data_IF_615932860497
#
_entry.id   IF_615932860497
#
_cell.length_a   1.000
_cell.length_b   1.000
_cell.length_c   1.000
_cell.angle_alpha   90.00
_cell.angle_beta   90.00
_cell.angle_gamma   90.00
#
_symmetry.space_group_name_H-M   'P 1'
#
loop_
_entity.id
_entity.type
_entity.pdbx_description
1 polymer ?
#
# COMPACT_ATOMS: atom_id res chain seq x y z
N UNK A 1 12.14 -3.54 -2.70
CA UNK A 1 12.84 -2.31 -3.26
C UNK A 1 11.46 -1.50 -3.67
N UNK A 2 11.40 -0.47 -3.95
CA UNK A 2 9.80 0.34 -4.33
C UNK A 2 9.91 -0.19 -5.72
N UNK A 3 8.67 -0.52 -6.15
CA UNK A 3 8.24 -0.68 -7.82
C UNK A 3 7.81 0.88 -8.63
N UNK A 4 7.40 0.33 -9.70
CA UNK A 4 7.52 1.72 -11.02
C UNK A 4 6.07 2.69 -10.67
N UNK A 5 5.22 1.51 -10.39
CA UNK A 5 3.60 2.07 -9.51
C UNK A 5 3.75 2.75 -7.84
N UNK A 6 4.71 2.64 -7.74
CA UNK A 6 4.99 3.55 -5.98
C UNK A 6 4.66 1.96 -4.70
N UNK A 7 4.50 0.89 -5.51
CA UNK A 7 4.06 -0.01 -4.35
C UNK A 7 5.60 -0.60 -3.66
N UNK A 8 5.31 -1.58 -2.49
CA UNK A 8 6.29 -2.73 -2.56
C UNK A 8 5.82 -3.88 -2.50
N UNK A 9 7.06 -4.98 -3.11
CA UNK A 9 6.20 -6.26 -3.30
C UNK A 9 6.60 -6.80 -1.49
N UNK A 10 5.38 -7.76 -0.89
CA UNK A 10 5.28 -8.14 0.51
C UNK A 10 5.06 -9.85 0.35
N UNK A 11 6.40 -10.34 1.23
CA UNK A 11 6.81 -11.74 1.39
C UNK A 11 6.01 -12.45 2.24
N UNK A 12 5.57 -11.48 3.41
CA UNK A 12 5.28 -12.28 4.78
C UNK A 12 3.32 -11.99 4.48
N UNK A 13 3.07 -11.10 3.81
CA UNK A 13 1.64 -10.86 4.07
C UNK A 13 0.81 -10.55 2.53
N UNK A 14 -0.08 -10.04 2.25
CA UNK A 14 -0.90 -9.92 0.85
C UNK A 14 -1.13 -8.34 0.96
N UNK A 15 -0.55 -7.86 -0.08
CA UNK A 15 0.83 -8.45 -0.80
C UNK A 15 1.36 -6.92 -0.67
N UNK A 16 0.64 -5.82 -1.93
CA UNK A 16 1.56 -4.63 -1.81
C UNK A 16 1.62 -3.67 -0.93
N UNK A 17 -0.20 -3.74 -0.34
CA UNK A 17 -0.88 -3.04 0.72
C UNK A 17 -0.19 -3.08 1.91
N UNK A 18 0.25 -4.51 2.27
CA UNK A 18 1.10 -4.42 3.52
C UNK A 18 2.32 -3.81 3.58
N UNK A 19 3.31 -4.19 2.56
CA UNK A 19 4.60 -3.79 2.12
C UNK A 19 4.91 -2.73 1.82
N UNK A 20 3.99 -1.36 1.28
CA UNK A 20 3.84 -0.12 1.44
C UNK A 20 3.79 0.17 2.82
N UNK A 21 2.58 -0.29 3.55
CA UNK A 21 2.80 0.31 4.66
C UNK A 21 4.29 0.36 5.71
N UNK A 22 4.80 -0.91 5.97
CA UNK A 22 6.00 -1.58 6.05
C UNK A 22 7.31 -0.51 5.59
N UNK A 23 7.85 -0.26 4.22
CA UNK A 23 8.19 0.75 3.60
C UNK A 23 7.85 2.20 4.23
N UNK A 24 7.26 2.45 4.09
CA UNK A 24 6.91 3.86 4.65
C UNK A 24 7.36 4.45 6.19
N UNK A 25 6.62 3.52 7.02
CA UNK A 25 6.88 3.44 8.32
C UNK A 25 8.85 3.54 8.57
N UNK A 26 8.94 2.80 7.27
CA UNK A 26 10.96 2.33 8.07
C UNK A 26 11.61 3.86 7.44
N UNK A 27 10.64 4.68 6.18
CA UNK A 27 10.82 5.89 5.44
C UNK A 27 10.91 6.84 6.80
N UNK A 28 9.77 6.95 7.12
CA UNK A 28 9.25 8.34 8.01
C UNK A 28 10.44 7.69 9.81
N UNK A 29 10.37 6.74 10.28
CA UNK A 29 11.62 6.55 11.17
C UNK A 29 13.11 6.70 10.87
N UNK A 30 13.34 6.98 9.82
CA UNK A 30 14.34 7.50 9.19
C UNK A 30 14.65 8.53 9.00
N UNK A 31 13.59 9.69 9.05
CA UNK A 31 13.57 11.15 9.16
C UNK A 31 12.93 11.68 7.59
N UNK A 32 12.50 10.65 6.62
CA UNK A 32 11.53 10.82 5.59
C UNK A 32 10.35 11.40 5.97
N UNK A 33 9.92 12.07 4.89
CA UNK A 33 8.63 12.87 5.03
C UNK A 33 8.06 12.70 3.59
N UNK A 34 6.60 13.52 3.17
CA UNK A 34 6.17 13.52 2.14
C UNK A 34 6.67 14.47 1.05
N UNK A 35 6.82 15.72 2.14
CA UNK A 35 7.65 16.58 1.43
C UNK A 35 9.09 16.29 0.72
N UNK A 36 10.10 15.70 1.20
CA UNK A 36 11.49 15.23 0.96
C UNK A 36 11.78 14.12 0.48
N UNK A 37 10.84 13.11 0.41
CA UNK A 37 10.92 11.85 -0.36
C UNK A 37 9.78 11.50 -1.15
N UNK A 38 10.52 11.85 -2.82
CA UNK A 38 9.65 10.83 -3.59
C UNK A 38 8.90 9.73 -3.71
N UNK A 39 10.03 8.71 -2.95
CA UNK A 39 9.24 7.19 -2.54
C UNK A 39 8.19 7.45 -1.82
N UNK A 40 7.94 7.90 -0.98
CA UNK A 40 7.11 8.18 0.18
C UNK A 40 5.27 8.86 -0.59
N UNK A 41 5.87 10.08 -1.31
CA UNK A 41 4.99 10.46 -2.24
C UNK A 41 4.24 9.29 -3.34
N UNK A 42 5.00 8.34 -3.97
CA UNK A 42 4.78 7.56 -5.13
C UNK A 42 4.15 6.72 -4.16
N UNK A 43 4.29 6.28 -2.78
CA UNK A 43 3.24 5.03 -2.24
C UNK A 43 2.52 5.46 -1.65
N UNK A 44 2.15 7.09 -1.41
CA UNK A 44 0.82 7.51 -1.24
C UNK A 44 -0.40 7.81 -2.51
N UNK A 45 0.28 8.21 -3.39
CA UNK A 45 -0.15 8.32 -4.96
C UNK A 45 -1.17 6.86 -5.11
N UNK A 46 0.11 5.72 -4.79
CA UNK A 46 -0.28 4.54 -5.22
C UNK A 46 -1.58 4.28 -4.42
N UNK A 47 -1.35 4.18 -3.00
CA UNK A 47 -2.69 3.45 -2.00
C UNK A 47 -3.92 4.70 -2.21
N UNK A 48 -4.03 5.94 -2.73
CA UNK A 48 -5.12 6.69 -2.89
C UNK A 48 -5.89 6.49 -4.39
N UNK A 49 -4.78 5.77 -5.26
CA UNK A 49 -5.77 5.03 -6.61
C UNK A 49 -6.40 3.99 -6.68
N UNK A 50 -5.91 3.29 -5.15
CA UNK A 50 -6.22 1.84 -5.42
C UNK A 50 -7.50 1.83 -4.26
N UNK A 51 -7.65 2.97 -3.77
CA UNK A 51 -9.04 3.16 -2.82
C UNK A 51 -10.31 2.54 -3.41
N UNK A 52 -10.87 1.65 -2.55
CA UNK A 52 -12.25 1.43 -3.17
C UNK A 52 -13.64 2.50 -2.99
N UNK A 53 -14.63 2.04 -3.73
CA UNK A 53 -15.89 3.36 -3.04
C UNK A 53 -16.48 3.29 -2.05
N UNK A 54 -16.15 2.91 -1.33
CA UNK A 54 -16.80 2.37 0.18
C UNK A 54 -15.43 3.09 1.29
N UNK A 55 -14.16 3.44 0.87
CA UNK A 55 -13.36 4.47 1.42
C UNK A 55 -12.24 3.76 2.18
N UNK A 56 -12.23 2.13 2.04
CA UNK A 56 -11.68 0.90 2.00
C UNK A 56 -10.64 0.69 1.19
N UNK A 57 -9.58 -0.34 1.52
CA UNK A 57 -8.92 -1.12 0.86
C UNK A 57 -8.97 -2.70 0.86
N UNK A 58 -8.65 -2.90 -0.22
CA UNK A 58 -8.88 -4.31 -0.41
C UNK A 58 -8.20 -5.14 -1.74
N UNK A 59 -7.23 -6.35 -0.95
CA UNK A 59 -6.13 -7.18 -2.44
C UNK A 59 -6.83 -8.15 -2.00
N UNK A 60 -6.57 -9.11 -3.54
CA UNK A 60 -6.65 -10.33 -3.46
C UNK A 60 -5.63 -10.85 -3.21
N UNK A 61 -5.74 -12.24 -2.65
CA UNK A 61 -3.99 -13.50 -2.69
C UNK A 61 -3.54 -13.53 -4.07
N UNK A 62 -4.02 -13.27 -4.70
CA UNK A 62 -3.85 -13.44 -6.28
C UNK A 62 -2.66 -12.65 -6.38
N UNK A 63 -2.66 -11.53 -5.95
CA UNK A 63 -1.74 -10.03 -5.89
C UNK A 63 -0.26 -11.02 -5.72
N UNK A 64 -0.15 -12.05 -4.84
CA UNK A 64 1.26 -12.30 -4.53
C UNK A 64 1.57 -13.38 -5.70
N UNK A 65 1.08 -14.03 -6.33
CA UNK A 65 0.97 -15.08 -7.50
C UNK A 65 1.12 -13.88 -8.37
N UNK A 66 0.72 -12.89 -8.70
CA UNK A 66 0.80 -11.86 -10.45
C UNK A 66 1.59 -11.09 -10.17
N UNK A 67 2.36 -11.02 -8.85
CA UNK A 67 3.17 -9.39 -8.31
C UNK A 67 2.65 -8.38 -8.64
N UNK A 68 1.84 -7.98 -8.74
CA UNK A 68 0.22 -6.63 -8.96
C UNK A 68 -0.42 -6.80 -7.98
N UNK A 69 -1.05 -5.58 -8.20
CA UNK A 69 -1.92 -5.31 -7.37
C UNK A 69 -3.12 -5.86 -8.31
N UNK A 70 -4.38 -6.35 -7.04
CA UNK A 70 -5.79 -6.85 -7.62
C UNK A 70 -6.65 -7.09 -6.55
N UNK A 71 -7.50 -6.26 -6.78
CA UNK A 71 -8.87 -5.47 -6.09
C UNK A 71 -9.95 -7.49 -5.68
N UNK A 72 -10.07 -7.24 -4.46
CA UNK A 72 -11.47 -8.23 -3.71
C UNK A 72 -12.44 -8.13 -5.23
N UNK A 73 -13.16 -9.23 -5.08
CA UNK A 73 -14.38 -9.24 -5.75
C UNK A 73 -15.08 -8.04 -5.65
N UNK A 74 -15.98 -7.54 -6.54
CA UNK A 74 -16.82 -6.31 -6.08
C UNK A 74 -16.32 -4.99 -6.04
N UNK A 75 -14.79 -5.19 -5.99
CA UNK A 75 -13.78 -3.75 -4.95
C UNK A 75 -14.42 -4.30 -3.74
N UNK A 76 -14.32 -4.94 -2.59
CA UNK A 76 -14.61 -5.06 -1.47
C UNK A 76 -13.67 -4.74 -0.94
N UNK A 77 -13.73 -3.77 0.52
CA UNK A 77 -12.78 -4.07 1.74
C UNK A 77 -12.40 -4.85 2.22
N UNK A 78 -10.99 -4.73 2.96
CA UNK A 78 -11.04 -5.42 3.95
C UNK A 78 -10.42 -4.78 5.13
N UNK A 79 -10.92 -5.08 6.05
CA UNK A 79 -10.49 -4.52 7.59
C UNK A 79 -8.86 -4.29 7.71
N UNK A 80 -8.02 -5.30 7.79
CA UNK A 80 -6.53 -5.16 8.18
C UNK A 80 -6.00 -4.24 6.90
N UNK A 81 -6.29 -4.54 5.88
CA UNK A 81 -5.66 -3.75 4.25
C UNK A 81 -6.32 -2.39 4.45
N UNK A 82 -7.08 -1.99 5.11
CA UNK A 82 -7.76 -0.73 5.29
C UNK A 82 -7.10 -0.03 6.54
N UNK A 83 -6.83 -1.05 7.42
CA UNK A 83 -6.22 -0.54 8.35
C UNK A 83 -4.29 -0.33 7.66
N UNK A 84 -4.13 -1.01 7.04
CA UNK A 84 -1.95 -0.60 6.65
C UNK A 84 -2.16 0.74 6.07
N UNK A 85 -2.95 0.56 5.27
CA UNK A 85 -3.32 2.02 3.87
C UNK A 85 -3.39 2.91 4.79
N UNK A 86 -4.30 2.73 5.82
CA UNK A 86 -4.54 4.20 6.67
C UNK A 86 -3.34 4.50 7.39
N UNK A 87 -2.30 3.31 7.95
CA UNK A 87 -1.50 3.74 9.07
C UNK A 87 -0.30 4.34 8.02
N UNK A 88 -0.23 3.49 6.64
CA UNK A 88 0.47 3.86 5.79
C UNK A 88 0.57 5.39 5.22
N UNK A 89 -0.91 6.15 5.53
CA UNK A 89 -0.92 7.82 5.05
C UNK A 89 -0.94 8.73 6.13
N UNK A 90 -1.30 8.38 7.05
CA UNK A 90 -1.22 9.39 8.15
C UNK A 90 0.73 9.43 9.03
N UNK A 91 1.27 8.39 8.47
CA UNK A 91 2.78 8.33 8.75
C UNK A 91 3.56 9.45 7.84
#
# INVERSE_FOLDING_TARGET
>A
MQKEDGSWYGNWGICHIYATFFAVKGLVAAGYTYDNCFQISKAVEFLLKIQCEDGGWGESHISCSKKVHTHLPHNASNLVQTSFALMALIH
#
